data_IF_174703066096
#
_entry.id   IF_174703066096
#
_cell.length_a   1.000
_cell.length_b   1.000
_cell.length_c   1.000
_cell.angle_alpha   90.00
_cell.angle_beta   90.00
_cell.angle_gamma   90.00
#
_symmetry.space_group_name_H-M   'P 1'
#
loop_
_entity.id
_entity.type
_entity.pdbx_description
1 polymer ?
#
# COMPACT_ATOMS: atom_id res chain seq x y z
N UNK A 1 15.04 -5.14 -6.82
CA UNK A 1 13.76 -4.51 -6.84
C UNK A 1 14.09 -3.35 -7.62
N UNK A 2 12.71 -2.14 -8.30
CA UNK A 2 13.19 -0.94 -8.44
C UNK A 2 12.47 0.13 -7.58
N UNK A 3 13.08 1.00 -7.47
CA UNK A 3 12.84 2.12 -6.17
C UNK A 3 12.64 3.67 -6.80
N UNK A 4 12.05 3.99 -6.40
CA UNK A 4 11.90 5.87 -6.28
C UNK A 4 12.79 6.26 -5.08
N UNK A 5 13.85 7.37 -5.15
CA UNK A 5 14.20 7.84 -3.98
C UNK A 5 13.70 9.40 -4.72
N UNK A 6 12.68 10.42 -3.53
CA UNK A 6 12.17 11.04 -3.41
C UNK A 6 12.68 12.08 -3.00
N UNK A 7 14.07 12.18 -2.10
CA UNK A 7 14.99 12.88 -1.58
C UNK A 7 15.07 13.10 -0.10
N UNK A 8 15.24 14.41 0.13
CA UNK A 8 15.23 14.36 2.00
C UNK A 8 17.17 14.11 2.20
N UNK A 9 17.05 14.21 3.65
CA UNK A 9 18.73 14.07 4.04
C UNK A 9 18.29 13.37 5.60
N UNK A 10 19.05 12.33 6.04
CA UNK A 10 19.12 11.51 7.59
C UNK A 10 18.94 10.43 7.48
N UNK A 11 17.96 9.29 8.36
CA UNK A 11 17.91 8.39 8.35
C UNK A 11 16.85 7.68 7.60
N UNK A 12 17.21 6.63 6.57
CA UNK A 12 15.99 5.86 5.63
C UNK A 12 14.45 5.79 6.02
N UNK A 13 13.54 6.52 5.69
CA UNK A 13 12.33 5.94 5.73
C UNK A 13 12.09 5.41 4.35
N UNK A 14 11.84 4.21 4.43
CA UNK A 14 10.94 3.56 2.82
C UNK A 14 9.58 3.76 2.99
N UNK A 15 8.88 3.39 2.02
CA UNK A 15 7.81 3.50 1.69
C UNK A 15 7.43 2.23 1.31
N UNK A 16 6.56 1.60 1.29
CA UNK A 16 5.75 0.81 0.63
C UNK A 16 4.08 0.72 -0.15
N UNK A 17 3.94 1.25 -1.50
CA UNK A 17 2.36 1.62 -2.26
C UNK A 17 1.43 0.52 -1.69
N UNK A 18 0.45 0.72 -1.90
CA UNK A 18 -0.99 -0.31 -2.14
C UNK A 18 -1.58 -0.55 -3.36
N UNK A 19 -2.12 -1.91 -3.78
CA UNK A 19 -2.34 -2.25 -4.99
C UNK A 19 -3.18 -0.88 -5.99
N UNK A 20 -2.79 -0.19 -6.94
CA UNK A 20 -3.42 0.14 -7.80
C UNK A 20 -2.70 1.70 -7.61
N UNK A 21 -2.10 2.28 -6.34
CA UNK A 21 -1.61 3.41 -6.38
C UNK A 21 -0.08 3.26 -6.23
N UNK A 22 0.52 3.97 -7.18
CA UNK A 22 2.14 4.28 -7.50
C UNK A 22 2.63 5.21 -6.10
N UNK A 23 3.75 5.46 -5.82
CA UNK A 23 4.25 5.86 -4.57
C UNK A 23 3.46 7.53 -4.46
N UNK A 24 4.11 7.92 -5.76
CA UNK A 24 4.06 9.71 -6.09
C UNK A 24 2.36 9.92 -5.92
N UNK A 25 1.32 9.07 -5.81
CA UNK A 25 0.45 9.05 -5.18
C UNK A 25 0.05 9.40 -4.22
N UNK A 26 0.69 9.16 -3.27
CA UNK A 26 0.86 9.83 -1.77
C UNK A 26 2.30 10.88 -1.53
N UNK A 27 2.15 12.06 -2.13
CA UNK A 27 2.84 12.81 -2.72
C UNK A 27 2.54 13.59 -1.14
N UNK A 28 1.05 13.90 -1.06
CA UNK A 28 0.44 14.37 0.64
C UNK A 28 1.16 14.05 1.85
N UNK A 29 1.14 12.70 1.55
CA UNK A 29 1.93 12.10 2.83
C UNK A 29 2.88 11.88 3.21
N UNK A 30 4.17 11.73 2.06
CA UNK A 30 5.25 11.36 1.67
C UNK A 30 6.28 12.59 2.37
N UNK A 31 6.16 13.60 1.32
CA UNK A 31 6.53 15.42 1.39
C UNK A 31 6.94 15.89 2.66
N UNK A 32 5.93 15.93 3.34
CA UNK A 32 6.50 16.17 5.14
C UNK A 32 7.47 15.36 5.77
N UNK A 33 8.04 14.00 5.10
CA UNK A 33 9.47 13.69 5.95
C UNK A 33 10.54 13.67 5.38
N UNK A 34 10.40 14.44 4.35
CA UNK A 34 11.69 15.07 3.41
C UNK A 34 12.58 15.94 4.17
N UNK A 35 11.90 16.26 5.40
CA UNK A 35 12.87 17.86 6.32
C UNK A 35 13.82 16.97 7.43
N UNK A 36 13.38 15.70 7.49
CA UNK A 36 14.29 14.79 8.13
C UNK A 36 14.95 13.53 7.85
N UNK A 37 14.78 12.95 6.58
CA UNK A 37 14.52 11.52 6.23
C UNK A 37 14.99 11.70 4.86
N UNK A 38 16.16 10.42 4.23
CA UNK A 38 15.89 10.51 3.01
C UNK A 38 14.85 9.13 2.91
N UNK A 39 13.87 10.14 2.09
CA UNK A 39 12.72 8.61 1.87
C UNK A 39 12.65 8.41 0.17
N UNK A 40 12.75 6.74 0.60
CA UNK A 40 12.48 6.03 -0.48
C UNK A 40 11.36 5.17 -0.54
N UNK A 41 11.01 4.83 -1.95
CA UNK A 41 9.69 4.35 -2.32
C UNK A 41 9.88 2.91 -3.31
N UNK A 42 9.47 2.01 -2.68
CA UNK A 42 9.64 0.75 -2.94
C UNK A 42 8.80 0.53 -4.63
N UNK A 43 8.92 0.27 -5.49
CA UNK A 43 8.00 0.61 -6.65
C UNK A 43 7.58 -1.64 -7.20
N UNK A 44 6.59 -1.85 -6.25
CA UNK A 44 6.00 -2.81 -7.13
C UNK A 44 6.10 -3.07 -8.35
N UNK A 45 5.96 -4.73 -8.73
CA UNK A 45 6.46 -5.45 -9.60
C UNK A 45 5.40 -4.60 -11.19
N UNK A 46 4.09 -4.39 -10.88
CA UNK A 46 3.17 -3.57 -11.45
C UNK A 46 3.43 -2.28 -12.49
N UNK A 47 4.64 -1.63 -11.22
CA UNK A 47 5.09 -0.40 -11.59
C UNK A 47 6.33 -0.04 -12.49
N UNK A 48 7.18 -1.15 -12.27
CA UNK A 48 8.34 -1.40 -13.16
C UNK A 48 8.87 -1.07 -14.18
N UNK A 49 9.82 -0.77 -15.05
CA UNK A 49 10.09 -0.13 -16.15
C UNK A 49 11.09 -1.28 -17.07
N UNK A 50 10.56 -2.09 -18.13
CA UNK A 50 9.40 -2.91 -18.38
C UNK A 50 8.56 -3.71 -17.02
N UNK A 51 7.31 -3.39 -17.03
CA UNK A 51 6.41 -4.56 -15.93
C UNK A 51 6.92 -5.50 -16.41
N UNK A 52 6.90 -6.91 -15.62
CA UNK A 52 6.72 -7.66 -16.17
C UNK A 52 5.21 -8.75 -15.84
N UNK A 53 5.20 -10.05 -16.48
CA UNK A 53 3.96 -10.44 -17.46
C UNK A 53 3.21 -11.31 -15.35
N UNK A 54 2.23 -10.24 -15.25
CA UNK A 54 1.36 -10.73 -13.84
C UNK A 54 1.52 -12.21 -13.47
N UNK A 55 1.95 -13.22 -14.08
CA UNK A 55 2.00 -14.68 -13.88
C UNK A 55 2.93 -14.64 -13.21
N UNK A 56 3.97 -13.46 -13.31
CA UNK A 56 5.42 -13.59 -12.41
C UNK A 56 5.43 -13.56 -11.23
N UNK A 57 4.07 -13.33 -10.87
CA UNK A 57 3.72 -12.93 -9.39
C UNK A 57 2.79 -14.41 -8.85
N UNK A 58 3.43 -15.34 -8.19
CA UNK A 58 2.89 -16.31 -7.40
C UNK A 58 2.04 -15.82 -6.32
N UNK A 59 3.00 -15.13 -5.60
CA UNK A 59 1.82 -14.74 -3.93
C UNK A 59 2.66 -13.48 -3.73
N UNK A 60 1.82 -12.56 -2.52
CA UNK A 60 2.32 -11.55 -1.81
C UNK A 60 3.64 -11.35 -1.33
N UNK A 61 4.20 -12.82 -1.15
CA UNK A 61 4.98 -13.53 -0.68
C UNK A 61 6.17 -12.77 -1.35
N UNK A 62 6.41 -12.59 -2.39
CA UNK A 62 6.93 -12.61 -3.36
C UNK A 62 7.66 -10.54 -3.81
N UNK A 63 6.44 -9.70 -2.97
CA UNK A 63 6.75 -8.33 -3.00
C UNK A 63 7.64 -8.59 -1.57
N UNK A 64 7.05 -9.22 -0.10
CA UNK A 64 8.27 -9.65 0.89
C UNK A 64 9.35 -10.06 0.69
N UNK A 65 9.66 -10.93 -0.48
CA UNK A 65 11.15 -11.25 -0.88
C UNK A 65 11.62 -9.90 -1.92
N UNK A 66 10.91 -9.43 -2.81
CA UNK A 66 11.72 -7.92 -3.66
C UNK A 66 11.85 -6.98 -2.40
N UNK A 67 10.83 -6.89 -1.36
CA UNK A 67 10.99 -6.21 -0.42
C UNK A 67 12.83 -6.31 0.73
N UNK A 68 12.57 -7.26 1.11
CA UNK A 68 14.13 -7.88 1.45
C UNK A 68 15.08 -7.40 0.25
N UNK A 69 15.17 -8.26 -0.97
CA UNK A 69 16.58 -7.71 -1.53
C UNK A 69 16.42 -6.03 -1.34
N UNK A 70 15.46 -5.27 -1.84
CA UNK A 70 15.44 -3.77 -1.73
C UNK A 70 16.80 -2.93 -0.38
N UNK A 71 15.49 -3.42 0.71
CA UNK A 71 15.93 -2.69 1.63
C UNK A 71 17.45 -3.37 1.91
N UNK A 72 17.69 -4.48 2.03
CA UNK A 72 18.77 -5.35 2.25
C UNK A 72 20.08 -5.35 1.54
N UNK A 73 19.66 -4.20 0.48
CA UNK A 73 20.69 -3.33 -0.43
C UNK A 73 20.95 -1.72 0.37
N UNK A 74 20.17 -1.41 0.94
CA UNK A 74 20.59 -0.27 2.19
C UNK A 74 21.50 -0.58 3.28
N UNK A 75 22.55 0.52 3.38
CA UNK A 75 23.71 -0.11 4.11
C UNK A 75 23.06 0.10 6.08
N UNK A 76 21.90 0.68 6.12
CA UNK A 76 21.75 0.11 7.09
C UNK A 76 19.98 0.22 7.98
N UNK A 77 19.47 -0.02 9.15
CA UNK A 77 18.54 -0.29 8.89
C UNK A 77 17.26 0.30 8.93
N UNK A 78 16.24 0.57 8.37
CA UNK A 78 15.04 1.04 7.87
C UNK A 78 14.07 1.41 9.09
N UNK A 79 13.25 2.67 8.64
CA UNK A 79 12.08 2.70 9.34
C UNK A 79 11.19 2.37 7.57
N UNK A 80 10.19 1.72 8.32
CA UNK A 80 9.31 1.65 6.86
C UNK A 80 7.45 2.03 7.15
N UNK A 81 7.21 2.20 6.29
CA UNK A 81 5.94 2.59 6.41
C UNK A 81 5.22 1.76 5.30
N UNK A 82 3.94 1.13 5.09
CA UNK A 82 3.25 0.55 4.16
C UNK A 82 1.76 0.76 4.46
N UNK A 83 1.11 0.57 3.12
CA UNK A 83 -0.20 1.02 3.34
C UNK A 83 -0.39 0.20 2.81
N UNK A 84 -1.76 -0.87 2.83
CA UNK A 84 -3.01 -1.84 2.60
C UNK A 84 -2.15 -3.21 2.00
N UNK A 85 -1.80 -3.91 0.64
CA UNK A 85 -0.97 -4.76 0.09
C UNK A 85 0.83 -4.55 0.29
N UNK A 86 1.51 -2.86 0.46
CA UNK A 86 2.65 -2.34 1.04
C UNK A 86 2.57 -2.85 2.49
N UNK A 87 1.57 -3.06 3.36
CA UNK A 87 1.89 -3.20 4.61
C UNK A 87 2.12 -4.76 5.08
N UNK A 88 1.53 -5.15 4.09
CA UNK A 88 1.83 -6.57 4.39
C UNK A 88 2.78 -7.30 3.79
N UNK A 89 3.36 -6.72 2.35
CA UNK A 89 4.77 -6.95 2.29
C UNK A 89 5.49 -6.76 3.16
N UNK A 90 6.01 -5.52 3.48
CA UNK A 90 6.40 -4.86 5.00
C UNK A 90 6.39 -6.19 6.24
N UNK A 91 5.17 -6.26 6.63
CA UNK A 91 5.47 -7.63 7.40
C UNK A 91 5.97 -8.93 7.12
N UNK A 92 5.91 -9.24 5.73
CA UNK A 92 6.27 -10.44 5.03
C UNK A 92 7.95 -10.39 5.46
N UNK A 93 8.30 -9.47 4.47
CA UNK A 93 10.25 -9.03 4.81
C UNK A 93 10.49 -8.81 6.21
N UNK A 94 9.31 -7.94 7.17
CA UNK A 94 10.02 -8.23 8.68
C UNK A 94 10.03 -9.55 9.45
N UNK A 95 9.43 -10.39 9.02
CA UNK A 95 9.13 -11.19 9.52
C UNK A 95 10.40 -12.54 9.21
N UNK A 96 10.98 -12.21 7.78
CA UNK A 96 11.88 -13.04 7.46
C UNK A 96 13.04 -12.49 7.54
N UNK A 97 13.49 -10.91 7.53
CA UNK A 97 14.91 -10.79 8.03
C UNK A 97 14.71 -9.27 8.96
N UNK A 98 14.05 -9.21 10.41
CA UNK A 98 13.66 -8.50 11.09
C UNK A 98 15.01 -7.43 11.24
N UNK A 99 16.28 -7.85 11.20
CA UNK A 99 17.70 -6.95 11.66
C UNK A 99 17.54 -6.07 10.49
N UNK A 100 16.57 -5.90 9.39
CA UNK A 100 16.64 -4.77 7.74
C UNK A 100 16.08 -3.43 8.35
N UNK A 101 14.91 -3.69 9.74
CA UNK A 101 14.02 -2.46 9.72
C UNK A 101 14.29 -2.32 11.52
N UNK A 102 14.14 -0.36 11.97
CA UNK A 102 14.19 -0.25 13.26
C UNK A 102 12.85 -0.39 13.99
N UNK A 103 11.84 -0.11 12.91
CA UNK A 103 10.48 0.19 13.22
C UNK A 103 9.80 -0.14 12.06
N UNK A 104 8.38 -0.21 11.88
CA UNK A 104 7.12 -0.10 11.07
C UNK A 104 6.00 0.16 11.10
N UNK A 105 5.40 1.07 10.99
CA UNK A 105 4.12 1.85 10.32
C UNK A 105 3.18 1.17 9.52
N UNK A 106 1.81 0.36 9.82
CA UNK A 106 1.32 -0.66 9.16
C UNK A 106 0.38 0.00 9.08
N UNK A 107 -0.45 0.85 7.62
CA UNK A 107 -1.64 1.52 7.35
C UNK A 107 -2.22 0.80 6.80
N UNK A 108 -3.92 0.19 7.43
CA UNK A 108 -4.56 -0.35 6.61
C UNK A 108 -4.42 -1.72 5.91
N UNK A 109 -3.78 -2.55 6.66
CA UNK A 109 -3.24 -4.14 6.10
C UNK A 109 -3.79 -4.58 5.58
N UNK A 110 -4.09 -5.21 4.67
CA UNK A 110 -5.14 -6.60 4.16
C UNK A 110 -5.28 -7.62 5.46
N UNK A 111 -6.36 -8.13 6.00
CA UNK A 111 -6.44 -8.51 7.58
C UNK A 111 -7.40 -9.60 6.76
N UNK A 112 -7.00 -10.15 5.98
CA UNK A 112 -7.98 -11.33 5.23
C UNK A 112 -8.31 -12.50 6.25
N UNK A 113 -9.77 -12.61 6.28
CA UNK A 113 -10.13 -14.04 7.25
C UNK A 113 -9.66 -15.37 6.16
N UNK A 114 -8.90 -16.35 7.24
CA UNK A 114 -8.46 -17.58 6.89
C UNK A 114 -9.87 -18.23 6.46
N UNK A 115 -10.57 -18.26 6.83
CA UNK A 115 -11.63 -19.11 6.00
C UNK A 115 -11.71 -18.37 4.33
N UNK A 116 -12.21 -17.32 4.38
CA UNK A 116 -12.26 -16.64 2.78
C UNK A 116 -11.05 -16.78 2.14
N UNK A 117 -9.67 -16.61 2.66
CA UNK A 117 -8.52 -16.72 2.16
C UNK A 117 -8.43 -18.36 1.50
N UNK A 118 -8.79 -19.24 2.25
CA UNK A 118 -8.77 -20.77 1.31
C UNK A 118 -9.96 -20.60 0.77
N UNK A 119 -10.76 -20.41 0.95
CA UNK A 119 -12.00 -20.53 0.06
C UNK A 119 -11.52 -19.72 -1.46
N UNK A 120 -11.07 -18.70 -1.39
CA UNK A 120 -10.41 -17.94 -2.51
C UNK A 120 -9.47 -19.06 -2.82
N UNK A 121 -8.84 -19.08 -2.60
CA UNK A 121 -7.67 -19.98 -3.22
C UNK A 121 -8.30 -21.50 -3.96
N UNK A 122 -8.90 -22.48 -3.06
CA UNK A 122 -9.09 -23.34 -3.97
C UNK A 122 -10.12 -22.83 -4.52
N UNK A 123 -10.69 -22.05 -5.06
CA UNK A 123 -11.78 -21.77 -6.49
C UNK A 123 -11.34 -20.25 -6.56
N UNK A 124 -10.06 -20.64 -6.70
CA UNK A 124 -9.06 -19.68 -7.97
C UNK A 124 -9.14 -19.55 -9.47
N UNK A 125 -9.66 -21.19 -10.31
CA UNK A 125 -10.06 -20.78 -11.58
C UNK A 125 -10.61 -20.70 -11.73
N UNK A 126 -12.03 -21.20 -11.09
CA UNK A 126 -13.15 -20.54 -11.31
C UNK A 126 -13.75 -19.21 -10.96
N UNK A 127 -13.19 -18.47 -10.05
CA UNK A 127 -13.42 -17.57 -9.34
C UNK A 127 -12.91 -15.95 -10.59
N UNK A 128 -11.78 -16.47 -11.12
CA UNK A 128 -11.32 -14.67 -11.59
C UNK A 128 -12.08 -14.09 -12.32
N UNK A 129 -13.47 -14.11 -12.68
CA UNK A 129 -14.76 -13.72 -13.42
C UNK A 129 -15.96 -13.56 -12.36
N UNK A 130 -15.71 -14.33 -11.49
CA UNK A 130 -17.10 -14.25 -10.16
C UNK A 130 -16.86 -13.69 -8.98
N UNK A 131 -15.73 -12.86 -8.49
CA UNK A 131 -15.50 -12.07 -7.46
C UNK A 131 -15.94 -10.57 -8.23
N UNK A 132 -16.48 -10.17 -7.48
CA UNK A 132 -17.46 -8.56 -7.63
C UNK A 132 -16.25 -7.40 -7.97
N UNK A 133 -15.26 -7.78 -7.08
CA UNK A 133 -14.25 -6.60 -6.78
C UNK A 133 -12.98 -7.00 -8.03
N UNK A 134 -12.87 -8.19 -8.46
CA UNK A 134 -12.07 -8.80 -9.58
C UNK A 134 -12.36 -7.88 -11.37
N UNK A 135 -14.03 -8.65 -11.24
CA UNK A 135 -14.49 -8.24 -12.56
C UNK A 135 -14.79 -6.59 -12.46
N UNK A 136 -15.18 -5.78 -11.50
CA UNK A 136 -15.32 -4.28 -11.57
C UNK A 136 -13.42 -3.79 -12.10
N UNK A 137 -12.58 -4.72 -11.39
CA UNK A 137 -11.36 -4.10 -11.98
C UNK A 137 -11.12 -4.15 -13.41
N UNK A 138 -11.47 -4.86 -14.13
CA UNK A 138 -10.91 -5.54 -15.28
C UNK A 138 -11.87 -4.88 -16.46
N UNK A 139 -13.08 -4.48 -15.68
CA UNK A 139 -14.42 -3.88 -17.08
C UNK A 139 -13.72 -2.23 -16.99
N UNK A 140 -12.99 -1.88 -16.05
CA UNK A 140 -13.44 -0.45 -15.72
C UNK A 140 -12.26 0.31 -17.00
N UNK A 141 -12.97 1.47 -17.13
CA UNK A 141 -11.86 2.94 -17.58
C UNK A 141 -10.30 2.72 -17.26
N UNK A 142 -9.85 2.47 -18.31
CA UNK A 142 -8.22 2.60 -17.74
C UNK A 142 -7.25 3.76 -18.64
N UNK A 143 -7.45 4.18 -19.74
CA UNK A 143 -7.20 5.01 -20.24
C UNK A 143 -8.17 6.27 -20.88
N UNK A 144 -7.83 7.53 -20.94
CA UNK A 144 -8.31 8.90 -21.19
C UNK A 144 -7.79 9.65 -21.86
N UNK A 145 -8.26 11.04 -23.04
CA UNK A 145 -7.82 11.41 -23.80
C UNK A 145 -7.22 12.90 -23.15
N UNK A 146 -6.85 12.87 -21.66
CA UNK A 146 -6.16 13.77 -21.09
C UNK A 146 -6.09 13.54 -19.20
N UNK A 147 -5.43 14.05 -18.74
CA UNK A 147 -5.42 14.42 -17.29
C UNK A 147 -6.90 14.86 -16.65
N UNK A 148 -7.16 15.69 -17.13
CA UNK A 148 -8.46 16.79 -16.42
C UNK A 148 -9.42 15.71 -16.81
N UNK A 149 -9.45 14.64 -17.96
CA UNK A 149 -10.91 13.70 -18.62
C UNK A 149 -10.70 12.97 -17.07
N UNK A 150 -9.66 11.92 -16.76
CA UNK A 150 -9.54 11.23 -16.24
C UNK A 150 -10.23 11.75 -14.40
N UNK A 151 -9.38 12.66 -13.92
CA UNK A 151 -9.73 13.93 -13.13
C UNK A 151 -11.23 13.47 -12.72
N UNK A 152 -12.27 14.08 -13.81
CA UNK A 152 -13.51 14.39 -13.59
C UNK A 152 -14.34 12.90 -13.86
N UNK A 153 -13.38 11.54 -14.21
CA UNK A 153 -13.98 10.45 -14.55
C UNK A 153 -14.18 9.49 -12.82
N UNK A 154 -12.68 9.96 -12.53
CA UNK A 154 -12.70 9.97 -10.82
C UNK A 154 -13.36 10.72 -9.88
N UNK A 155 -13.51 11.53 -9.92
CA UNK A 155 -14.22 12.78 -8.92
C UNK A 155 -15.54 12.22 -8.78
N UNK A 156 -16.60 12.21 -9.12
CA UNK A 156 -17.59 11.17 -8.75
C UNK A 156 -18.00 10.08 -7.79
N UNK A 157 -16.95 9.11 -8.19
CA UNK A 157 -16.77 8.28 -7.52
C UNK A 157 -16.69 8.28 -5.80
N UNK A 158 -17.03 7.43 -5.27
CA UNK A 158 -17.54 7.45 -3.54
C UNK A 158 -16.08 7.00 -2.94
N UNK A 159 -15.10 6.34 -3.69
CA UNK A 159 -13.58 5.99 -3.20
C UNK A 159 -13.51 7.21 -3.16
N UNK A 160 -13.72 8.04 -3.70
CA UNK A 160 -12.51 9.85 -3.75
C UNK A 160 -13.26 10.77 -3.24
N UNK A 161 -14.90 10.52 -2.53
CA UNK A 161 -15.17 11.54 -2.12
C UNK A 161 -14.94 12.45 -1.09
N UNK A 162 -14.02 11.75 -0.15
CA UNK A 162 -13.30 12.09 1.32
C UNK A 162 -12.10 12.59 0.60
N UNK A 163 -11.46 12.82 -0.28
CA UNK A 163 -10.22 13.06 -0.98
C UNK A 163 -10.54 14.33 -1.69
N UNK A 164 -9.38 15.29 -1.24
CA UNK A 164 -9.26 16.46 -1.61
C UNK A 164 -9.01 16.53 -3.00
N UNK A 165 -9.53 17.49 -3.69
CA UNK A 165 -9.19 17.90 -5.34
C UNK A 165 -7.55 17.92 -5.19
N UNK A 166 -6.27 18.77 -4.75
CA UNK A 166 -5.15 18.52 -4.49
C UNK A 166 -4.44 17.12 -4.49
N UNK A 167 -4.93 16.26 -3.38
CA UNK A 167 -4.53 14.87 -3.52
C UNK A 167 -5.16 13.96 -4.31
N UNK A 168 -6.14 14.44 -4.79
CA UNK A 168 -6.61 13.50 -6.57
C UNK A 168 -6.08 14.16 -7.60
N UNK A 169 -5.56 15.35 -7.74
CA UNK A 169 -4.98 15.30 -8.61
C UNK A 169 -3.11 14.63 -8.85
N UNK A 170 -2.52 14.68 -7.33
CA UNK A 170 -1.54 13.74 -7.15
C UNK A 170 -1.77 12.25 -7.34
N UNK A 171 -2.77 11.64 -7.41
CA UNK A 171 -2.90 10.33 -8.03
C UNK A 171 -3.44 10.51 -9.59
N UNK A 172 -4.02 11.08 -10.13
CA UNK A 172 -3.85 11.56 -11.74
C UNK A 172 -2.89 12.04 -12.27
N UNK A 173 -1.69 12.99 -11.45
CA UNK A 173 -0.92 12.99 -12.37
C UNK A 173 0.50 12.05 -12.13
N UNK A 174 0.50 11.48 -11.17
CA UNK A 174 1.39 10.45 -10.53
C UNK A 174 0.98 8.82 -11.02
N UNK A 175 -0.43 8.77 -10.98
CA UNK A 175 -1.06 7.25 -10.97
C UNK A 175 -1.17 6.99 -12.63
N UNK A 176 -0.27 7.61 -13.52
CA UNK A 176 -0.87 7.32 -15.13
C UNK A 176 0.32 7.96 -15.93
N UNK A 177 0.54 6.83 -17.20
CA UNK A 177 1.46 7.08 -18.12
C UNK A 177 0.51 7.85 -19.35
N UNK A 178 1.66 8.25 -19.99
CA UNK A 178 1.51 9.19 -21.43
C UNK A 178 1.81 7.94 -22.43
N UNK A 179 0.65 7.74 -23.32
CA UNK A 179 0.73 6.54 -24.31
C UNK A 179 1.08 7.45 -25.82
N UNK A 180 1.41 6.77 -26.81
CA UNK A 180 2.04 7.12 -28.47
C UNK A 180 1.70 8.56 -28.61
N UNK A 181 -0.15 8.05 -28.56
CA UNK A 181 -0.93 9.12 -29.37
C UNK A 181 -1.49 10.06 -28.16
N UNK A 182 -0.35 10.28 -27.59
CA UNK A 182 -0.71 11.65 -26.30
C UNK A 182 -1.86 11.11 -25.33
N UNK A 183 -2.77 9.92 -25.44
CA UNK A 183 -3.44 10.02 -24.39
C UNK A 183 -3.23 9.67 -23.23
N UNK A 184 -3.75 9.49 -21.30
CA UNK A 184 -3.01 8.72 -20.64
C UNK A 184 -3.81 7.43 -20.53
N UNK A 185 -3.03 6.82 -19.54
CA UNK A 185 -3.47 5.35 -19.27
C UNK A 185 -2.84 5.51 -17.73
N UNK A 186 -3.63 4.12 -17.04
CA UNK A 186 -3.25 3.72 -15.68
C UNK A 186 -1.80 3.32 -16.10
N UNK A 187 -0.87 3.96 -14.93
CA UNK A 187 -0.23 3.02 -14.74
C UNK A 187 0.54 1.52 -13.89
N UNK A 188 -0.25 1.52 -13.04
CA UNK A 188 -0.97 -0.12 -12.55
C UNK A 188 -2.02 -0.52 -13.77
N UNK A 189 -1.54 -1.39 -14.25
CA UNK A 189 -2.64 -2.08 -15.30
C UNK A 189 -3.42 -2.54 -14.79
N UNK A 190 -5.24 -2.79 -15.08
CA UNK A 190 -6.10 -3.17 -14.33
C UNK A 190 -5.88 -4.76 -13.61
N UNK A 191 -5.07 -5.19 -15.30
CA UNK A 191 -4.70 -6.59 -15.29
C UNK A 191 -3.85 -7.57 -13.85
N UNK A 192 -2.87 -6.27 -13.96
CA UNK A 192 -2.00 -6.56 -12.99
C UNK A 192 -2.38 -6.17 -10.89
N UNK A 193 -3.51 -5.33 -11.29
CA UNK A 193 -4.32 -5.16 -10.38
C UNK A 193 -5.28 -6.30 -9.85
N UNK A 194 -5.98 -6.76 -10.67
CA UNK A 194 -6.90 -7.88 -10.94
C UNK A 194 -6.18 -9.05 -10.48
N UNK A 195 -4.72 -9.30 -10.86
CA UNK A 195 -4.00 -10.34 -10.24
C UNK A 195 -3.58 -10.58 -8.92
N UNK A 196 -3.01 -8.85 -8.77
CA UNK A 196 -3.04 -8.85 -7.05
C UNK A 196 -3.77 -9.24 -6.10
N UNK A 197 -5.03 -8.70 -6.30
CA UNK A 197 -6.64 -9.39 -5.69
C UNK A 197 -6.18 -10.57 -5.32
N UNK A 198 -6.35 -11.61 -6.31
CA UNK A 198 -6.16 -13.31 -6.50
C UNK A 198 -4.92 -13.77 -5.56
N UNK A 199 -4.04 -13.01 -5.76
CA UNK A 199 -2.37 -13.53 -5.43
C UNK A 199 -2.38 -12.85 -3.86
N UNK A 200 -3.54 -12.54 -3.22
CA UNK A 200 -3.01 -11.81 -2.07
C UNK A 200 -2.96 -13.05 -0.86
N UNK A 201 -2.16 -12.67 0.28
CA UNK A 201 -1.60 -13.87 1.52
C UNK A 201 -2.26 -13.39 2.74
N UNK A 202 -2.35 -14.48 3.35
CA UNK A 202 -2.25 -14.29 4.58
C UNK A 202 -1.44 -14.05 5.41
N UNK A 203 -2.06 -12.59 6.28
CA UNK A 203 -0.78 -12.19 7.29
C UNK A 203 -0.58 -12.39 8.87
N UNK A 204 -1.94 -13.20 9.10
CA UNK A 204 -2.33 -13.37 10.64
C UNK A 204 -1.36 -14.00 11.30
N UNK A 205 -0.82 -15.34 10.64
CA UNK A 205 0.33 -15.68 11.32
C UNK A 205 1.62 -14.78 11.55
N UNK A 206 1.67 -14.07 10.76
CA UNK A 206 3.06 -13.46 10.55
C UNK A 206 3.00 -12.21 11.33
N UNK A 207 1.72 -11.50 11.62
CA UNK A 207 1.50 -10.45 13.04
C UNK A 207 2.39 -10.96 13.96
N UNK A 208 1.77 -12.08 14.25
CA UNK A 208 2.33 -12.73 15.81
C UNK A 208 3.67 -12.75 15.51
N UNK A 209 4.60 -12.90 15.00
CA UNK A 209 6.14 -12.91 14.92
C UNK A 209 6.69 -11.62 14.77
N UNK A 210 6.47 -10.58 14.99
CA UNK A 210 6.55 -9.00 14.58
C UNK A 210 7.06 -8.67 16.39
N UNK A 211 8.06 -8.56 16.29
CA UNK A 211 9.37 -8.85 17.67
C UNK A 211 9.68 -6.94 17.64
N UNK A 212 9.80 -6.40 16.19
CA UNK A 212 10.08 -5.18 16.60
C UNK A 212 8.95 -3.30 16.69
N UNK A 213 9.38 -3.06 17.57
CA UNK A 213 8.26 -1.78 17.35
C UNK A 213 7.33 -1.65 15.87
N UNK A 214 6.02 -1.78 16.18
CA UNK A 214 4.84 -1.47 15.21
C UNK A 214 3.80 -0.56 15.69
N UNK A 215 3.61 0.47 14.21
CA UNK A 215 2.54 1.06 14.48
C UNK A 215 1.50 0.43 13.59
N UNK A 216 0.67 0.68 14.36
CA UNK A 216 -0.95 -0.35 13.93
C UNK A 216 -1.92 0.86 13.30
N UNK A 217 -2.40 0.92 12.14
CA UNK A 217 -3.21 2.32 11.65
C UNK A 217 -4.40 2.24 11.15
N UNK A 218 -5.62 1.88 11.20
CA UNK A 218 -6.80 2.07 10.83
C UNK A 218 -7.61 3.46 10.79
N UNK A 219 -8.26 3.43 9.28
CA UNK A 219 -9.43 4.27 9.77
C UNK A 219 -11.25 3.88 10.39
N UNK A 220 -11.57 4.75 10.75
CA UNK A 220 -12.94 3.78 12.29
C UNK A 220 -13.89 3.66 10.88
N UNK A 221 -13.86 4.37 9.20
CA UNK A 221 -14.76 3.92 8.61
C UNK A 221 -14.32 2.90 7.51
N UNK A 222 -13.35 2.16 7.66
CA UNK A 222 -12.74 0.84 6.89
C UNK A 222 -13.73 0.04 6.50
N UNK A 223 -13.64 -0.46 5.74
CA UNK A 223 -13.99 -1.98 5.08
C UNK A 223 -12.99 -2.89 4.68
N UNK A 224 -11.68 -2.91 4.77
CA UNK A 224 -11.22 -3.54 4.45
C UNK A 224 -9.86 -3.93 5.85
N UNK A 225 -10.31 -3.25 7.04
CA UNK A 225 -10.01 -3.71 8.50
C UNK A 225 -11.47 -3.33 8.95
N UNK A 226 -12.06 -4.59 8.87
CA UNK A 226 -12.97 -4.40 10.20
C UNK A 226 -12.88 -4.45 11.45
N UNK A 227 -13.85 -3.79 12.38
CA UNK A 227 -13.84 -3.57 13.60
C UNK A 227 -13.38 -4.89 14.56
N UNK A 228 -13.58 -6.34 14.03
CA UNK A 228 -13.62 -7.52 14.29
C UNK A 228 -12.32 -8.05 14.16
N UNK A 229 -11.46 -7.61 13.26
CA UNK A 229 -10.09 -7.95 12.89
C UNK A 229 -9.36 -6.94 13.68
N UNK A 230 -9.87 -5.74 14.12
CA UNK A 230 -9.07 -4.54 14.27
C UNK A 230 -8.96 -5.39 15.79
N UNK A 231 -9.62 -5.47 16.90
CA UNK A 231 -9.98 -6.16 17.98
C UNK A 231 -9.34 -7.20 18.46
N UNK A 232 -9.26 -8.41 17.36
CA UNK A 232 -8.70 -9.49 17.23
C UNK A 232 -7.06 -8.86 17.36
N UNK A 233 -6.54 -8.14 16.53
CA UNK A 233 -5.22 -7.67 16.39
C UNK A 233 -4.62 -7.62 17.64
N UNK A 234 -5.42 -6.46 17.89
CA UNK A 234 -5.01 -5.98 19.51
C UNK A 234 -4.78 -6.74 20.42
N UNK A 235 -6.08 -8.07 20.89
CA UNK A 235 -6.04 -8.53 21.53
C UNK A 235 -4.43 -10.00 21.34
N UNK A 236 -4.28 -10.12 19.91
CA UNK A 236 -3.32 -10.95 19.98
C UNK A 236 -1.73 -10.45 19.66
N UNK A 237 -1.62 -8.83 20.05
CA UNK A 237 -0.29 -8.04 19.84
C UNK A 237 -0.87 -7.26 20.45
N UNK A 238 -0.63 -7.19 22.06
CA UNK A 238 -1.08 -6.35 22.75
C UNK A 238 0.06 -5.17 23.13
N UNK A 239 1.39 -5.91 22.31
CA UNK A 239 2.82 -5.19 22.58
C UNK A 239 3.11 -3.95 21.13
N UNK A 240 2.33 -3.87 20.60
CA UNK A 240 2.03 -3.08 19.60
C UNK A 240 1.47 -1.52 19.52
N UNK A 241 1.63 -0.76 19.46
CA UNK A 241 0.81 0.79 19.39
C UNK A 241 -0.24 0.47 18.40
N UNK A 242 -1.73 0.44 18.07
CA UNK A 242 -2.78 0.65 17.65
C UNK A 242 -3.43 2.15 17.84
N UNK A 243 -3.62 2.84 16.66
CA UNK A 243 -4.30 4.14 16.64
C UNK A 243 -4.96 4.37 15.58
N UNK A 244 -6.46 4.37 15.58
CA UNK A 244 -7.71 4.90 14.72
C UNK A 244 -7.89 5.94 14.18
N UNK A 245 -8.04 6.35 13.17
CA UNK A 245 -8.15 8.05 12.25
C UNK A 245 -9.44 7.89 11.94
N UNK A 246 -10.44 9.00 12.84
CA UNK A 246 -11.66 8.83 13.14
C UNK A 246 -12.17 9.71 11.78
N UNK A 247 -12.96 9.49 11.03
CA UNK A 247 -13.70 9.55 9.66
C UNK A 247 -13.16 9.03 8.50
N UNK A 248 -11.94 8.33 8.63
CA UNK A 248 -11.56 8.22 7.63
C UNK A 248 -11.70 6.64 7.27
N UNK A 249 -11.91 6.13 5.82
CA UNK A 249 -11.73 4.79 5.19
C UNK A 249 -10.46 4.01 4.80
N UNK A 250 -10.49 2.91 4.04
CA UNK A 250 -8.76 2.59 3.61
C UNK A 250 -8.07 3.44 3.21
N UNK A 251 -8.58 4.45 2.70
CA UNK A 251 -7.78 5.68 1.46
C UNK A 251 -6.89 6.17 2.73
N UNK A 252 -6.93 6.00 4.15
CA UNK A 252 -6.95 7.20 4.93
C UNK A 252 -4.96 7.61 4.46
N UNK A 253 -4.48 7.38 4.18
CA UNK A 253 -3.33 8.04 3.43
C UNK A 253 -3.89 9.08 2.56
N UNK A 254 -4.57 9.19 1.43
CA UNK A 254 -5.21 10.20 0.87
C UNK A 254 -6.38 11.22 1.45
N UNK A 255 -7.26 10.65 2.42
CA UNK A 255 -8.78 11.56 2.87
C UNK A 255 -8.09 12.00 3.84
N UNK A 256 -7.17 11.35 4.77
CA UNK A 256 -6.21 12.45 6.06
C UNK A 256 -4.81 12.49 6.13
N UNK A 257 -4.13 13.32 5.01
CA UNK A 257 -2.42 12.85 5.10
C UNK A 257 -2.10 13.13 6.14
N UNK A 258 -2.41 14.84 6.10
CA UNK A 258 -2.05 15.91 6.98
C UNK A 258 -2.00 15.22 9.13
N UNK A 259 -2.84 14.52 8.93
CA UNK A 259 -3.64 14.04 10.81
C UNK A 259 -2.51 12.47 10.38
N UNK A 260 -2.43 11.55 9.27
CA UNK A 260 -1.56 10.41 9.29
C UNK A 260 0.02 10.59 9.75
N UNK A 261 0.72 11.89 8.55
CA UNK A 261 1.46 12.04 8.60
C UNK A 261 2.03 12.65 10.78
N UNK A 262 1.03 13.76 10.81
CA UNK A 262 1.60 13.94 12.44
C UNK A 262 1.72 12.64 13.20
N UNK A 263 0.51 11.88 13.36
CA UNK A 263 0.62 10.36 13.89
C UNK A 263 1.57 9.96 13.78
N UNK A 264 2.66 9.24 12.60
CA UNK A 264 3.54 8.48 12.49
C UNK A 264 4.40 9.31 13.21
N UNK A 265 4.74 10.46 12.38
CA UNK A 265 5.64 11.42 12.77
C UNK A 265 6.36 11.59 14.48
N UNK A 266 4.96 11.90 15.09
CA UNK A 266 4.88 11.59 16.67
C UNK A 266 5.75 10.29 17.55
N UNK A 267 5.47 9.07 16.48
CA UNK A 267 5.22 8.10 16.64
C UNK A 267 7.11 7.80 16.79
N UNK A 268 7.39 8.51 15.41
CA UNK A 268 8.79 8.16 15.59
C UNK A 268 9.74 8.77 16.35
N UNK A 269 9.54 9.97 16.49
CA UNK A 269 9.77 10.91 17.23
C UNK A 269 10.08 10.60 19.01
N UNK A 270 9.11 9.70 19.43
CA UNK A 270 9.02 9.27 20.74
C UNK A 270 9.90 8.66 21.46
N UNK A 271 10.30 7.51 20.20
CA UNK A 271 11.08 5.90 20.48
C UNK A 271 13.23 6.32 19.95
N UNK A 272 13.11 7.98 19.86
CA UNK A 272 14.32 8.25 19.23
C UNK A 272 14.86 8.59 20.83
#
# INVERSE_FOLDING_TARGET
MQQLNLGGSGPVLHFSHANGYPPMAYRAMLEPFLDKYEVIASLHRPVWKPPPEPSSLESWRDFGSDLVQLVGSINEPVISIGHSMGAAAIVMAAVQKPQLFTRIALIEPVLMSPKYFYLLKLLRPIVKRRVPLIRKTLERVDQWASREEAYEHFRPKSVFKEISDDVLWDYVNHGMNETQDGRVRLAYSKEWEAHCYLRAHNIWSLLRKLELPVLAIRGSDSNTVSEQAWKKWQAMSPQHQYIEIEGAGHLVPFERPGKLVATIGDWIGKNE
#
